data_IF_677981953267
#
_entry.id   IF_677981953267
#
_cell.length_a   1.000
_cell.length_b   1.000
_cell.length_c   1.000
_cell.angle_alpha   90.00
_cell.angle_beta   90.00
_cell.angle_gamma   90.00
#
_symmetry.space_group_name_H-M   'P 1'
#
loop_
_entity.id
_entity.type
_entity.pdbx_description
1 polymer ?
#
# COMPACT_ATOMS: atom_id res chain seq x y z
N UNK A 1 -3.00 18.31 -7.54
CA UNK A 1 -2.75 17.57 -8.50
C UNK A 1 -3.51 16.80 -8.29
N UNK A 2 -3.35 15.68 -9.46
CA UNK A 2 -3.68 14.33 -9.83
C UNK A 2 -2.41 13.40 -10.01
N UNK A 3 -2.58 12.10 -9.83
CA UNK A 3 -1.54 11.08 -10.09
C UNK A 3 -1.92 10.08 -10.59
N UNK A 4 -0.95 9.32 -11.54
CA UNK A 4 -1.99 7.68 -11.60
C UNK A 4 -0.44 6.75 -11.97
N UNK A 5 -0.28 5.85 -11.62
CA UNK A 5 1.01 4.98 -11.51
C UNK A 5 0.58 3.65 -11.59
N UNK A 6 1.16 2.85 -12.74
CA UNK A 6 0.86 1.50 -12.54
C UNK A 6 2.47 0.60 -12.85
N UNK A 7 2.45 -0.52 -12.04
CA UNK A 7 3.47 -1.57 -12.44
C UNK A 7 3.01 -2.95 -12.30
N UNK A 8 3.47 -3.43 -13.12
CA UNK A 8 3.46 -5.26 -13.86
C UNK A 8 4.84 -5.97 -13.57
N UNK A 9 4.46 -7.16 -13.33
CA UNK A 9 5.47 -7.78 -13.91
C UNK A 9 5.24 -7.77 -15.75
N UNK A 10 6.66 -8.58 -16.48
CA UNK A 10 6.65 -8.15 -17.62
C UNK A 10 5.92 -9.77 -18.06
N UNK A 11 6.14 -10.74 -17.39
CA UNK A 11 5.75 -12.25 -17.73
C UNK A 11 5.60 -12.83 -16.23
N UNK A 12 4.83 -14.22 -16.15
CA UNK A 12 4.59 -14.82 -14.66
C UNK A 12 5.96 -15.62 -14.18
N UNK A 13 5.92 -15.40 -12.90
CA UNK A 13 7.00 -15.85 -11.81
C UNK A 13 7.17 -17.57 -12.47
N UNK A 14 7.79 -18.04 -12.09
CA UNK A 14 7.98 -19.46 -12.15
C UNK A 14 7.32 -20.14 -10.69
N UNK A 15 6.74 -20.96 -10.77
CA UNK A 15 5.59 -21.59 -9.52
C UNK A 15 6.68 -21.26 -8.30
N UNK A 16 7.85 -22.01 -8.20
CA UNK A 16 8.63 -22.31 -7.35
C UNK A 16 9.25 -20.60 -6.71
N UNK A 17 9.34 -19.93 -7.26
CA UNK A 17 10.14 -18.42 -7.09
C UNK A 17 8.84 -17.68 -6.61
N UNK A 18 7.53 -17.07 -7.13
CA UNK A 18 6.27 -16.59 -6.75
C UNK A 18 5.44 -17.40 -7.80
N UNK A 19 4.07 -17.68 -6.88
CA UNK A 19 2.99 -18.58 -7.01
C UNK A 19 1.90 -17.69 -6.39
N UNK A 20 0.68 -17.52 -7.53
CA UNK A 20 -0.36 -17.46 -7.03
C UNK A 20 -1.85 -18.64 -6.87
N UNK A 21 -2.18 -19.03 -6.25
CA UNK A 21 -3.36 -20.09 -6.23
C UNK A 21 -2.79 -21.24 -6.96
N UNK A 22 -1.44 -21.59 -6.88
CA UNK A 22 -1.00 -23.06 -7.45
C UNK A 22 -0.79 -22.31 -8.86
N UNK A 23 -0.63 -21.24 -9.65
CA UNK A 23 0.59 -21.15 -10.83
C UNK A 23 1.17 -19.62 -10.81
N UNK A 24 2.34 -19.66 -11.65
CA UNK A 24 3.39 -18.80 -11.53
C UNK A 24 2.50 -17.35 -11.33
N UNK A 25 2.65 -16.19 -10.77
CA UNK A 25 1.92 -15.38 -10.47
C UNK A 25 2.37 -14.06 -11.09
N UNK A 26 1.48 -13.29 -11.55
CA UNK A 26 2.01 -12.00 -12.66
C UNK A 26 1.64 -10.91 -11.41
N UNK A 27 2.45 -10.23 -10.51
CA UNK A 27 1.84 -9.60 -9.84
C UNK A 27 1.66 -8.14 -10.39
N UNK A 28 0.99 -7.46 -10.11
CA UNK A 28 0.34 -6.23 -10.81
C UNK A 28 -0.17 -5.01 -9.52
N UNK A 29 -0.04 -4.23 -9.66
CA UNK A 29 -0.14 -3.01 -8.60
C UNK A 29 -0.83 -1.25 -9.50
N UNK A 30 -1.66 -1.04 -9.14
CA UNK A 30 -2.34 0.57 -9.64
C UNK A 30 -2.27 1.28 -8.31
N UNK A 31 -1.86 2.71 -8.26
CA UNK A 31 -2.17 3.41 -7.42
C UNK A 31 -2.86 4.70 -8.16
N UNK A 32 -3.72 5.44 -7.66
CA UNK A 32 -4.07 6.99 -7.56
C UNK A 32 -3.54 7.86 -6.54
N UNK A 33 -3.89 8.99 -6.98
CA UNK A 33 -3.79 10.18 -5.71
C UNK A 33 -3.97 11.66 -6.26
N UNK A 34 -4.63 11.57 -5.34
CA UNK A 34 -5.32 12.93 -4.97
C UNK A 34 -4.55 14.05 -4.71
N UNK A 35 -4.32 14.88 -5.01
CA UNK A 35 -4.28 16.36 -3.65
C UNK A 35 -4.06 17.48 -3.83
N UNK A 36 -4.52 18.35 -2.81
CA UNK A 36 -4.80 20.06 -2.92
C UNK A 36 -4.24 20.55 -1.79
N UNK A 37 -3.64 21.66 -2.09
CA UNK A 37 -3.04 22.59 -1.02
C UNK A 37 -3.51 23.86 -0.89
N UNK A 38 -4.36 24.20 0.41
CA UNK A 38 -5.03 25.18 0.75
C UNK A 38 -4.55 25.92 1.99
N UNK A 39 -5.35 27.06 2.84
CA UNK A 39 -5.16 27.86 4.25
C UNK A 39 -5.84 27.46 5.27
N UNK A 40 -5.67 27.13 5.87
CA UNK A 40 -6.25 26.78 7.07
C UNK A 40 -5.62 27.21 8.61
N UNK A 41 -6.59 27.81 9.08
CA UNK A 41 -6.03 28.31 10.15
C UNK A 41 -4.76 29.30 10.51
N UNK A 42 -4.81 30.16 9.16
CA UNK A 42 -3.94 31.10 8.18
C UNK A 42 -2.52 30.39 8.51
N UNK A 43 -2.25 29.04 8.01
CA UNK A 43 -1.36 28.15 7.81
C UNK A 43 -1.70 27.38 6.66
N UNK A 44 -0.34 27.11 5.94
CA UNK A 44 -0.35 26.44 4.38
C UNK A 44 -0.66 24.77 5.16
N UNK A 45 -1.64 24.31 4.04
CA UNK A 45 -1.84 23.21 4.67
C UNK A 45 -1.98 21.86 3.37
N UNK A 46 -2.37 20.87 3.57
CA UNK A 46 -2.88 19.87 2.39
C UNK A 46 -3.23 18.80 2.53
N UNK A 47 -4.19 18.18 1.87
CA UNK A 47 -4.79 17.26 1.86
C UNK A 47 -4.27 16.37 0.59
N UNK A 48 -4.38 14.80 0.99
CA UNK A 48 -4.36 14.06 -0.69
C UNK A 48 -5.12 12.92 0.50
N UNK A 49 -6.01 12.41 -1.11
CA UNK A 49 -6.34 10.67 -0.67
C UNK A 49 -5.76 10.04 -2.10
N UNK A 50 -5.36 8.99 -1.87
CA UNK A 50 -4.71 7.82 -2.45
C UNK A 50 -5.84 6.13 -2.28
N UNK A 51 -6.00 6.07 -3.21
CA UNK A 51 -6.53 4.60 -3.61
C UNK A 51 -5.29 3.68 -4.58
N UNK A 52 -5.28 2.47 -3.75
CA UNK A 52 -4.08 1.57 -4.08
C UNK A 52 -4.87 -0.02 -4.62
N UNK A 53 -4.67 -0.55 -5.65
CA UNK A 53 -4.78 -1.80 -5.72
C UNK A 53 -3.93 -3.00 -6.59
N UNK A 54 -3.91 -3.79 -5.59
CA UNK A 54 -2.92 -5.08 -6.27
C UNK A 54 -3.24 -6.50 -6.63
N UNK A 55 -2.95 -7.05 -7.51
CA UNK A 55 -3.48 -8.35 -8.02
C UNK A 55 -2.07 -9.39 -8.22
N UNK A 56 -2.33 -10.79 -7.78
CA UNK A 56 -1.61 -11.51 -7.67
C UNK A 56 0.04 -11.04 -6.46
N UNK A 57 -0.21 -9.99 -5.51
CA UNK A 57 0.91 -9.42 -5.12
C UNK A 57 0.69 -9.85 -3.76
N UNK A 58 -0.18 -10.97 -2.57
CA UNK A 58 -0.57 -11.53 -1.73
C UNK A 58 0.92 -12.36 -1.52
N UNK A 59 1.83 -12.91 -1.89
CA UNK A 59 3.33 -13.21 -2.37
C UNK A 59 4.04 -12.21 -1.47
N UNK A 60 3.74 -11.14 -1.91
CA UNK A 60 4.68 -9.94 -1.46
C UNK A 60 4.18 -8.64 -0.23
N UNK A 61 3.07 -9.65 0.43
CA UNK A 61 2.51 -9.07 1.53
C UNK A 61 1.76 -7.56 1.29
N UNK A 62 1.42 -7.13 -0.08
CA UNK A 62 0.49 -5.85 -0.55
C UNK A 62 -0.77 -6.20 -0.22
N UNK A 63 -1.57 -5.38 0.25
CA UNK A 63 -2.98 -5.36 0.52
C UNK A 63 -4.06 -5.31 -0.71
N UNK A 64 -4.74 -6.29 -1.28
CA UNK A 64 -5.39 -6.07 -2.49
C UNK A 64 -6.11 -4.98 -2.95
N UNK A 65 -6.61 -4.12 -1.81
CA UNK A 65 -6.91 -2.70 -2.25
C UNK A 65 -6.62 -1.69 -0.70
N UNK A 66 -6.48 -0.56 -0.90
CA UNK A 66 -5.77 0.43 -0.23
C UNK A 66 -6.06 1.34 -0.31
N UNK A 67 -7.14 2.02 0.84
CA UNK A 67 -7.78 3.95 0.32
C UNK A 67 -6.76 4.07 1.63
N UNK A 68 -6.20 5.41 1.35
CA UNK A 68 -5.59 6.24 2.79
C UNK A 68 -6.30 7.79 2.16
N UNK A 69 -5.80 8.72 3.30
CA UNK A 69 -6.05 9.75 3.54
C UNK A 69 -4.99 10.30 4.39
N UNK A 70 -3.87 11.42 3.81
CA UNK A 70 -3.21 11.86 4.40
C UNK A 70 -4.04 13.68 4.52
N UNK A 71 -3.50 14.32 5.85
CA UNK A 71 -3.73 15.71 5.84
C UNK A 71 -2.09 16.28 6.17
N UNK A 72 -1.68 17.37 5.98
CA UNK A 72 -0.91 18.09 6.25
C UNK A 72 -0.87 19.38 6.39
N UNK A 73 -0.52 20.16 7.94
CA UNK A 73 -0.49 21.49 8.25
C UNK A 73 1.25 21.61 8.87
N UNK A 74 1.02 23.06 8.81
CA UNK A 74 2.71 23.62 9.11
C UNK A 74 1.68 24.61 10.13
N UNK A 75 1.13 23.96 11.68
CA UNK A 75 0.99 24.79 12.57
C UNK A 75 1.96 25.80 13.46
N UNK A 76 3.03 24.74 13.77
CA UNK A 76 4.36 25.41 13.87
C UNK A 76 5.36 26.00 12.99
N UNK A 77 6.04 27.26 13.64
CA UNK A 77 6.98 27.61 12.65
C UNK A 77 8.32 26.50 12.46
N UNK A 78 8.38 26.36 11.10
CA UNK A 78 9.94 25.21 10.83
C UNK A 78 9.56 23.43 11.94
N UNK A 79 8.16 23.54 11.34
CA UNK A 79 7.53 22.24 11.41
C UNK A 79 6.64 22.20 10.55
N UNK A 80 6.40 20.56 9.86
CA UNK A 80 5.31 19.87 9.52
C UNK A 80 4.24 18.55 10.38
N UNK A 81 3.33 19.05 10.67
CA UNK A 81 2.71 17.84 11.47
C UNK A 81 1.33 17.66 10.01
N UNK A 82 1.40 15.91 10.29
CA UNK A 82 0.93 15.09 9.20
C UNK A 82 0.27 14.31 9.97
N UNK A 83 -1.07 13.88 9.60
CA UNK A 83 -2.12 12.81 10.04
C UNK A 83 -2.58 12.04 8.81
N UNK A 84 -2.10 10.76 8.51
CA UNK A 84 -2.62 10.02 8.08
C UNK A 84 -3.27 8.71 8.54
N UNK A 85 -4.72 8.08 7.31
CA UNK A 85 -5.15 7.10 7.95
C UNK A 85 -5.25 6.57 6.82
N UNK A 86 -5.21 5.22 7.08
CA UNK A 86 -5.19 4.06 5.79
C UNK A 86 -5.89 3.23 6.22
N UNK A 87 -6.62 2.73 5.14
CA UNK A 87 -7.98 1.25 5.81
C UNK A 87 -7.26 0.21 4.82
N UNK A 88 -6.93 -0.67 4.91
CA UNK A 88 -6.08 -1.81 4.25
C UNK A 88 -7.20 -2.90 3.88
N UNK A 89 -7.73 -3.48 2.77
CA UNK A 89 -8.44 -4.62 2.48
C UNK A 89 -7.40 -5.66 1.45
N UNK A 90 -7.33 -6.73 2.58
CA UNK A 90 -6.71 -8.01 2.27
C UNK A 90 -7.27 -8.84 1.17
N UNK A 91 -6.74 -10.11 0.60
CA UNK A 91 -6.78 -11.06 -0.14
C UNK A 91 -8.12 -11.85 0.57
N UNK A 92 -8.67 -12.95 -0.49
CA UNK A 92 -10.18 -13.46 0.04
C UNK A 92 -9.01 -14.73 0.95
N UNK A 93 -9.56 -15.57 2.31
CA UNK A 93 -9.86 -16.63 2.33
C UNK A 93 -8.95 -17.71 1.53
N UNK A 94 -9.75 -17.71 0.09
CA UNK A 94 -9.29 -18.72 -0.61
C UNK A 94 -8.41 -18.91 -1.27
N UNK A 95 -7.81 -17.26 -1.19
CA UNK A 95 -6.56 -16.80 -2.03
C UNK A 95 -5.31 -17.19 -1.09
N UNK A 96 -4.18 -18.00 -1.99
CA UNK A 96 -3.06 -18.17 -1.26
C UNK A 96 -2.05 -17.97 -2.36
N UNK A 97 -0.82 -17.41 -1.88
CA UNK A 97 0.31 -17.61 -2.57
C UNK A 97 1.97 -17.62 -2.02
N UNK A 98 2.53 -18.20 -2.24
CA UNK A 98 4.38 -18.47 -2.03
C UNK A 98 5.27 -17.42 -2.45
N UNK A 99 6.43 -17.38 -1.91
CA UNK A 99 6.91 -16.89 -2.89
C UNK A 99 8.43 -17.22 -2.28
N UNK A 100 9.56 -16.73 -2.59
CA UNK A 100 10.80 -17.88 -2.93
C UNK A 100 11.25 -18.06 -1.14
N UNK A 101 11.50 -19.00 -0.72
CA UNK A 101 12.01 -19.95 0.29
C UNK A 101 13.46 -19.88 0.69
N UNK A 102 14.00 -19.28 1.50
CA UNK A 102 15.02 -19.74 2.21
C UNK A 102 16.11 -21.14 1.90
N UNK A 103 17.29 -21.23 1.55
CA UNK A 103 17.65 -22.96 1.39
C UNK A 103 17.90 -23.25 2.80
N UNK A 104 17.04 -24.64 2.78
CA UNK A 104 16.37 -25.38 3.71
C UNK A 104 15.02 -25.10 4.59
N UNK A 105 14.31 -24.24 4.32
CA UNK A 105 12.94 -23.82 4.56
C UNK A 105 11.71 -24.60 3.60
N UNK A 106 10.59 -25.29 4.27
CA UNK A 106 9.48 -25.48 3.84
C UNK A 106 8.65 -24.00 3.23
N UNK A 107 8.51 -24.01 1.51
CA UNK A 107 7.93 -22.92 0.95
C UNK A 107 6.60 -23.38 1.85
N UNK A 108 5.86 -21.95 2.48
CA UNK A 108 4.40 -22.32 2.99
C UNK A 108 4.03 -21.17 2.44
N UNK A 109 2.55 -21.13 1.92
CA UNK A 109 1.77 -20.80 1.62
C UNK A 109 1.20 -19.41 2.48
N UNK A 110 1.77 -18.27 2.05
CA UNK A 110 0.77 -16.94 2.66
C UNK A 110 -0.67 -17.22 2.06
N UNK A 111 -1.93 -17.13 3.17
CA UNK A 111 -3.07 -17.04 2.94
C UNK A 111 -4.05 -16.09 3.13
N UNK A 112 -4.74 -15.05 2.38
CA UNK A 112 -5.50 -14.23 2.70
C UNK A 112 -6.12 -13.81 3.68
N UNK A 113 -6.07 -13.23 4.69
CA UNK A 113 -6.91 -13.45 5.86
C UNK A 113 -8.17 -12.71 5.87
N UNK A 114 -9.17 -12.39 4.57
CA UNK A 114 -9.80 -11.89 3.85
C UNK A 114 -10.56 -10.65 4.64
N UNK A 115 -9.99 -10.09 5.82
CA UNK A 115 -10.12 -9.29 6.59
C UNK A 115 -9.49 -7.71 6.17
N UNK A 116 -9.71 -6.40 6.90
CA UNK A 116 -9.55 -5.51 6.58
C UNK A 116 -8.77 -5.22 7.75
N UNK A 117 -8.04 -3.81 7.66
CA UNK A 117 -6.70 -3.22 8.76
C UNK A 117 -6.65 -1.92 8.57
N UNK A 118 -7.03 -1.63 10.02
CA UNK A 118 -7.13 0.43 9.75
C UNK A 118 -5.70 0.83 11.01
N UNK A 119 -5.14 2.26 9.85
CA UNK A 119 -3.90 2.45 10.28
C UNK A 119 -4.11 3.77 10.68
N UNK A 120 -3.79 4.04 11.96
CA UNK A 120 -3.63 5.55 11.95
C UNK A 120 -2.23 5.92 12.70
N UNK A 121 -1.64 7.35 11.56
CA UNK A 121 -0.28 7.56 11.84
C UNK A 121 -0.52 9.21 11.70
N UNK A 122 0.55 9.84 12.94
CA UNK A 122 0.64 10.97 13.27
C UNK A 122 2.06 11.14 13.23
N UNK A 123 2.71 11.73 12.12
CA UNK A 123 3.61 12.39 12.24
C UNK A 123 4.10 14.27 12.47
N UNK A 124 5.26 14.19 13.33
CA UNK A 124 6.19 15.51 13.43
C UNK A 124 7.27 15.33 12.76
N UNK A 125 7.08 16.12 11.73
CA UNK A 125 8.89 16.79 10.97
C UNK A 125 8.64 18.70 11.37
N UNK A 126 10.58 18.43 11.66
CA UNK A 126 10.53 19.54 12.67
C UNK A 126 12.03 19.93 12.04
N UNK A 127 12.06 21.18 10.88
CA UNK A 127 13.43 21.67 9.88
C UNK A 127 14.28 22.81 10.70
N UNK A 128 15.58 22.70 10.69
CA UNK A 128 16.36 23.38 10.91
C UNK A 128 17.25 23.83 10.47
#
# INVERSE_FOLDING_TARGET
NITAEWVSAMKAFHVDDLSYNGHGALPSAIQLEAGMTFVSFDKPSSVAISYQSSHESLALNVAEYRISGVYNISFWKDTVESLEYRHDIDYNRQQFANGAAPVGQVNQNTVGSGHCADTVLIQLGVYF
#
